data_IF_657562803910
#
_entry.id   IF_657562803910
#
_cell.length_a   1.000
_cell.length_b   1.000
_cell.length_c   1.000
_cell.angle_alpha   90.00
_cell.angle_beta   90.00
_cell.angle_gamma   90.00
#
_symmetry.space_group_name_H-M   'P 1'
#
loop_
_entity.id
_entity.type
_entity.pdbx_description
1 polymer ?
#
# COMPACT_ATOMS: atom_id res chain seq x y z
N UNK A 1 -26.92 -9.32 -4.80
CA UNK A 1 -28.35 -8.60 -4.77
C UNK A 1 -29.90 -8.73 -3.70
N UNK A 2 -29.39 -9.77 -2.38
CA UNK A 2 -30.13 -9.74 -1.43
C UNK A 2 -30.15 -8.57 -0.15
N UNK A 3 -28.79 -8.40 -0.32
CA UNK A 3 -28.63 -6.95 0.90
C UNK A 3 -29.29 -5.35 0.77
N UNK A 4 -29.38 -5.46 -0.61
CA UNK A 4 -29.94 -4.31 -0.26
C UNK A 4 -31.15 -3.57 -1.07
N UNK A 5 -32.19 -5.03 -1.13
CA UNK A 5 -33.31 -5.34 -0.44
C UNK A 5 -33.42 -4.83 0.30
N UNK A 6 -33.23 -5.76 1.28
CA UNK A 6 -33.52 -5.31 2.92
C UNK A 6 -33.22 -4.32 3.55
N UNK A 7 -32.22 -3.40 3.49
CA UNK A 7 -31.98 -2.36 3.69
C UNK A 7 -33.18 -1.37 3.42
N UNK A 8 -33.70 -1.72 2.34
CA UNK A 8 -34.96 -0.65 1.99
C UNK A 8 -36.06 -1.32 2.88
N UNK A 9 -36.27 -2.62 3.15
CA UNK A 9 -37.41 -2.81 3.74
C UNK A 9 -37.03 -2.25 5.65
N UNK A 10 -36.03 -2.15 5.62
CA UNK A 10 -36.13 -2.15 7.40
C UNK A 10 -36.38 -0.73 6.97
N UNK A 11 -35.69 0.34 6.27
CA UNK A 11 -35.90 1.61 6.38
C UNK A 11 -37.67 1.88 6.14
N UNK A 12 -38.07 1.55 5.88
CA UNK A 12 -39.69 1.41 5.12
C UNK A 12 -40.59 1.17 7.00
N UNK A 13 -39.75 -0.03 7.88
CA UNK A 13 -40.44 -0.46 8.61
C UNK A 13 -39.80 0.65 9.57
N UNK A 14 -39.00 1.00 9.75
CA UNK A 14 -38.43 2.33 10.62
C UNK A 14 -39.61 3.17 10.80
N UNK A 15 -39.76 3.87 9.57
CA UNK A 15 -40.77 4.91 9.04
C UNK A 15 -42.44 5.02 9.60
N UNK A 16 -42.48 3.50 9.42
CA UNK A 16 -43.78 3.08 9.67
C UNK A 16 -44.00 3.21 10.98
N UNK A 17 -42.88 2.70 12.16
CA UNK A 17 -42.57 2.28 13.24
C UNK A 17 -42.70 4.03 14.17
N UNK A 18 -42.13 5.17 13.17
CA UNK A 18 -42.29 6.09 13.70
C UNK A 18 -43.75 6.90 13.73
N UNK A 19 -44.37 6.71 13.59
CA UNK A 19 -46.13 6.95 13.03
C UNK A 19 -46.67 6.24 13.88
N UNK A 20 -46.50 5.74 14.59
CA UNK A 20 -47.10 4.70 15.72
C UNK A 20 -47.38 5.19 17.10
N UNK A 21 -46.29 6.01 17.18
CA UNK A 21 -45.76 6.36 18.42
C UNK A 21 -46.70 7.16 18.80
N UNK A 22 -47.16 7.59 19.86
CA UNK A 22 -47.57 8.55 20.23
C UNK A 22 -46.81 9.88 20.63
N UNK A 23 -47.28 10.77 20.34
CA UNK A 23 -46.39 12.17 19.88
C UNK A 23 -46.25 12.83 21.36
N UNK A 24 -47.24 12.41 22.17
CA UNK A 24 -46.70 12.84 24.01
C UNK A 24 -45.92 11.57 24.89
N UNK A 25 -45.07 11.01 24.59
CA UNK A 25 -43.53 10.90 25.02
C UNK A 25 -42.76 11.66 25.62
N UNK A 26 -42.35 11.84 26.79
CA UNK A 26 -41.14 12.50 27.39
C UNK A 26 -39.90 12.21 27.22
N UNK A 27 -39.60 12.37 25.83
CA UNK A 27 -38.05 12.62 25.61
C UNK A 27 -38.01 13.04 24.82
N UNK A 28 -38.62 14.06 24.99
CA UNK A 28 -38.27 15.72 23.84
C UNK A 28 -36.75 16.58 24.15
N UNK A 29 -36.34 16.23 25.65
CA UNK A 29 -34.69 17.00 25.94
C UNK A 29 -33.93 15.86 26.24
N UNK A 30 -33.49 15.14 25.27
CA UNK A 30 -32.49 14.23 25.33
C UNK A 30 -31.84 14.90 23.95
N UNK A 31 -31.09 15.70 24.08
CA UNK A 31 -29.87 16.52 23.05
C UNK A 31 -28.93 15.59 23.17
N UNK A 32 -28.91 15.16 22.34
CA UNK A 32 -28.04 14.00 21.67
C UNK A 32 -26.49 14.69 21.32
N UNK A 33 -25.82 14.44 22.54
CA UNK A 33 -24.39 15.27 22.47
C UNK A 33 -23.65 14.18 22.29
N UNK A 34 -23.38 14.55 20.54
CA UNK A 34 -22.92 13.76 19.61
C UNK A 34 -21.17 13.85 19.70
N UNK A 35 -20.54 12.64 20.54
CA UNK A 35 -19.60 12.76 21.03
C UNK A 35 -18.34 12.87 19.58
N UNK A 36 -17.65 14.43 19.13
CA UNK A 36 -16.77 14.17 18.33
C UNK A 36 -15.20 13.86 18.79
N UNK A 37 -14.86 12.85 18.40
CA UNK A 37 -13.76 12.51 18.44
C UNK A 37 -12.43 13.24 18.49
N UNK A 38 -11.64 13.59 19.30
CA UNK A 38 -10.94 14.09 19.20
C UNK A 38 -9.40 13.50 18.89
N UNK A 39 -8.92 14.07 17.63
CA UNK A 39 -7.56 13.31 17.18
C UNK A 39 -6.23 13.95 17.86
N UNK A 40 -5.50 12.70 18.57
CA UNK A 40 -4.16 14.03 19.37
C UNK A 40 -2.75 12.68 18.23
N UNK A 41 -2.23 13.42 17.41
CA UNK A 41 -0.62 13.16 16.75
C UNK A 41 0.35 12.98 17.17
N UNK A 42 0.76 11.50 17.16
CA UNK A 42 2.06 11.08 17.82
C UNK A 42 2.75 10.71 16.48
N UNK A 43 4.24 11.08 16.91
CA UNK A 43 5.08 10.68 16.00
C UNK A 43 6.24 9.65 16.31
N UNK A 44 6.35 7.96 15.77
CA UNK A 44 6.63 7.22 16.57
C UNK A 44 8.01 6.88 15.53
N UNK A 45 9.66 6.53 15.53
CA UNK A 45 10.07 5.46 15.10
C UNK A 45 10.08 3.92 15.35
N UNK A 46 9.94 3.67 13.91
CA UNK A 46 9.92 1.92 14.18
C UNK A 46 10.97 1.43 13.33
N UNK A 47 11.90 0.69 14.64
CA UNK A 47 12.77 -0.13 13.75
C UNK A 47 12.01 -1.33 12.36
N UNK A 48 12.45 -1.40 11.00
CA UNK A 48 12.60 -2.39 10.45
C UNK A 48 13.82 -2.84 9.91
N UNK A 49 13.53 -3.91 9.44
CA UNK A 49 14.96 -4.95 9.09
C UNK A 49 14.51 -5.60 7.65
N UNK A 50 14.92 -5.87 6.52
CA UNK A 50 14.84 -6.19 5.55
C UNK A 50 16.01 -7.18 5.61
N UNK A 51 15.96 -9.09 4.75
CA UNK A 51 16.81 -9.57 4.97
C UNK A 51 16.51 -9.26 3.19
N UNK A 52 18.34 -9.83 3.13
CA UNK A 52 18.51 -10.18 1.49
C UNK A 52 17.21 -11.24 0.86
N UNK A 53 16.82 -11.99 1.28
CA UNK A 53 15.89 -12.70 0.54
C UNK A 53 13.97 -11.84 0.31
N UNK A 54 13.88 -11.14 1.59
CA UNK A 54 12.66 -9.66 1.55
C UNK A 54 12.75 -9.01 -0.07
N UNK A 55 14.46 -8.20 0.11
CA UNK A 55 15.18 -7.30 -0.88
C UNK A 55 14.66 -8.38 -1.90
N UNK A 56 14.85 -9.54 -2.19
CA UNK A 56 14.83 -10.51 -3.79
C UNK A 56 13.62 -10.59 -3.82
N UNK A 57 12.81 -10.59 -3.03
CA UNK A 57 11.43 -11.22 -3.42
C UNK A 57 10.63 -9.72 -3.48
N UNK A 58 10.56 -8.69 -2.76
CA UNK A 58 10.12 -7.45 -3.43
C UNK A 58 10.74 -6.88 -5.02
N UNK A 59 11.94 -7.03 -5.35
CA UNK A 59 12.26 -7.26 -6.39
C UNK A 59 11.72 -8.11 -7.63
N UNK A 60 11.51 -9.70 -6.82
CA UNK A 60 11.02 -10.52 -7.80
C UNK A 60 9.46 -10.33 -8.06
N UNK A 61 8.93 -9.62 -7.64
CA UNK A 61 7.40 -8.96 -7.74
C UNK A 61 6.99 -7.92 -8.45
N UNK A 62 8.09 -6.69 -8.42
CA UNK A 62 7.84 -5.89 -9.17
C UNK A 62 8.37 -6.70 -10.67
N UNK A 63 9.21 -7.02 -10.85
CA UNK A 63 9.74 -7.80 -12.15
C UNK A 63 8.57 -8.34 -12.79
N UNK A 64 7.71 -9.36 -11.78
CA UNK A 64 7.14 -10.12 -12.23
C UNK A 64 5.42 -9.44 -12.57
N UNK A 65 5.48 -7.75 -12.25
CA UNK A 65 4.22 -7.69 -12.01
C UNK A 65 3.67 -6.45 -12.23
N UNK A 66 4.52 -5.60 -11.17
CA UNK A 66 4.67 -4.64 -10.61
C UNK A 66 5.38 -3.52 -11.15
N UNK A 67 6.25 -3.61 -11.90
CA UNK A 67 6.45 -2.49 -12.77
C UNK A 67 6.44 -2.53 -14.41
N UNK A 68 5.84 -3.77 -14.69
CA UNK A 68 5.88 -3.94 -16.14
C UNK A 68 4.64 -3.08 -16.82
N UNK A 69 4.00 -2.27 -16.26
CA UNK A 69 3.03 -1.29 -17.07
C UNK A 69 3.79 0.22 -17.31
N UNK A 70 5.18 -0.19 -16.68
CA UNK A 70 6.24 1.49 -17.06
C UNK A 70 7.38 1.24 -17.45
N UNK A 71 7.87 -0.17 -16.76
CA UNK A 71 9.21 -0.63 -16.92
C UNK A 71 9.13 -1.56 -18.56
N UNK A 72 10.49 -1.66 -19.15
CA UNK A 72 9.99 -2.19 -20.03
C UNK A 72 11.31 -3.23 -20.10
N UNK A 73 12.25 -2.89 -19.86
CA UNK A 73 13.20 -3.38 -19.33
C UNK A 73 14.45 -3.72 -18.67
N UNK A 74 14.07 -4.45 -17.53
CA UNK A 74 15.60 -4.69 -16.66
C UNK A 74 16.69 -4.95 -16.75
N UNK A 75 18.13 -4.50 -16.40
CA UNK A 75 19.47 -5.39 -16.72
C UNK A 75 20.25 -4.93 -15.71
N UNK A 76 21.12 -6.01 -15.40
CA UNK A 76 21.92 -5.79 -14.41
C UNK A 76 23.08 -5.37 -14.52
N UNK A 77 23.83 -4.50 -13.97
CA UNK A 77 25.02 -3.58 -13.85
C UNK A 77 25.78 -4.35 -12.86
N UNK A 78 27.29 -4.29 -13.21
CA UNK A 78 27.83 -5.59 -12.44
C UNK A 78 27.83 -6.70 -12.75
N UNK A 79 28.90 -7.52 -12.70
CA UNK A 79 28.48 -9.14 -12.79
C UNK A 79 28.53 -9.96 -11.17
N UNK A 80 27.70 -10.18 -11.04
CA UNK A 80 27.78 -11.29 -9.86
C UNK A 80 27.68 -12.58 -10.77
N UNK A 81 28.24 -13.53 -11.04
CA UNK A 81 28.13 -14.48 -11.95
C UNK A 81 27.00 -15.57 -11.47
N UNK A 82 26.17 -15.72 -12.40
CA UNK A 82 25.27 -16.81 -12.19
C UNK A 82 23.36 -16.15 -11.15
N UNK A 83 23.35 -15.56 -11.21
CA UNK A 83 22.13 -15.59 -10.44
C UNK A 83 20.91 -14.35 -11.08
N UNK A 84 19.16 -14.69 -10.34
CA UNK A 84 18.47 -13.61 -11.35
C UNK A 84 18.85 -12.58 -11.21
N UNK A 85 17.82 -11.00 -12.33
CA UNK A 85 18.26 -9.70 -11.94
C UNK A 85 17.31 -9.17 -10.93
N UNK A 86 16.02 -10.11 -10.32
CA UNK A 86 15.98 -9.60 -8.78
C UNK A 86 16.84 -9.63 -7.54
N UNK A 87 17.98 -10.93 -8.35
CA UNK A 87 18.82 -11.32 -7.02
C UNK A 87 20.34 -10.11 -6.96
N UNK A 88 20.04 -9.11 -7.53
CA UNK A 88 21.11 -8.11 -7.72
C UNK A 88 21.66 -6.74 -6.60
N UNK A 89 20.10 -6.84 -6.13
CA UNK A 89 20.18 -5.87 -5.26
C UNK A 89 20.66 -6.37 -3.36
N UNK A 90 20.24 -7.25 -3.23
CA UNK A 90 20.60 -7.80 -1.80
C UNK A 90 22.66 -8.14 -2.14
N UNK A 91 22.74 -8.20 -3.28
CA UNK A 91 24.05 -8.88 -3.17
C UNK A 91 25.02 -7.27 -3.69
N UNK A 92 24.74 -5.87 -3.23
CA UNK A 92 25.29 -5.12 -4.07
C UNK A 92 25.62 -4.35 -5.40
N UNK A 93 24.70 -5.20 -6.04
CA UNK A 93 24.77 -4.95 -7.45
C UNK A 93 23.90 -3.78 -7.97
N UNK A 94 24.06 -3.09 -9.16
CA UNK A 94 23.03 -2.37 -9.46
C UNK A 94 22.04 -2.86 -10.90
N UNK A 95 20.87 -2.40 -11.00
CA UNK A 95 19.65 -2.75 -11.90
C UNK A 95 19.57 -0.99 -12.48
N UNK A 96 19.59 -1.45 -14.37
CA UNK A 96 19.32 0.01 -14.91
C UNK A 96 18.03 -0.34 -15.43
N UNK A 97 16.54 0.30 -14.95
CA UNK A 97 15.17 -0.30 -15.15
C UNK A 97 15.27 1.03 -16.60
N UNK A 98 14.70 0.27 -17.59
CA UNK A 98 14.49 1.42 -18.84
C UNK A 98 12.67 1.35 -18.92
N UNK A 99 12.40 3.26 -19.03
CA UNK A 99 10.45 3.20 -19.20
C UNK A 99 10.47 3.04 -20.44
N UNK A 100 9.22 2.91 -20.18
CA UNK A 100 8.54 3.58 -21.83
C UNK A 100 8.95 4.48 -22.38
N UNK A 101 9.44 5.44 -21.94
CA UNK A 101 10.00 6.59 -22.35
C UNK A 101 11.29 6.56 -22.85
N UNK A 102 11.84 5.37 -22.80
CA UNK A 102 13.64 5.00 -23.26
C UNK A 102 14.28 5.83 -22.46
N UNK A 103 13.97 6.57 -21.27
CA UNK A 103 14.53 6.79 -19.90
C UNK A 103 15.05 5.52 -19.03
N UNK A 104 16.54 5.38 -19.25
CA UNK A 104 17.50 4.75 -17.85
C UNK A 104 17.82 4.75 -16.68
N UNK A 105 16.79 4.07 -15.61
CA UNK A 105 16.97 4.52 -14.44
C UNK A 105 17.97 3.56 -13.70
N UNK A 106 18.53 4.38 -12.57
CA UNK A 106 19.75 3.38 -12.16
C UNK A 106 19.08 3.14 -10.23
N UNK A 107 18.80 1.76 -10.19
CA UNK A 107 18.44 0.84 -9.00
C UNK A 107 19.18 0.75 -8.39
N UNK A 108 20.16 1.15 -6.97
CA UNK A 108 20.63 0.46 -6.04
C UNK A 108 20.05 0.36 -4.83
N UNK A 109 20.72 -0.94 -3.97
CA UNK A 109 20.23 -0.99 -2.73
C UNK A 109 19.61 -0.46 -1.97
N UNK A 110 20.75 0.72 -1.64
CA UNK A 110 20.61 2.15 -1.00
C UNK A 110 19.06 2.89 -1.46
N UNK A 111 19.08 3.21 -2.78
CA UNK A 111 17.30 3.62 -3.51
C UNK A 111 16.16 2.56 -2.95
N UNK A 112 16.74 1.51 -2.74
CA UNK A 112 15.64 0.33 -2.58
C UNK A 112 15.08 0.37 -1.12
N UNK A 113 16.24 0.89 -0.55
CA UNK A 113 15.74 0.71 1.31
C UNK A 113 15.11 2.24 1.44
N UNK A 114 15.62 3.31 1.07
CA UNK A 114 15.13 5.04 1.11
C UNK A 114 13.84 4.80 0.31
N UNK A 115 12.79 3.53 -0.72
CA UNK A 115 11.83 3.77 -1.12
C UNK A 115 10.52 2.91 -0.71
N UNK A 116 11.53 1.73 0.42
CA UNK A 116 10.68 0.97 0.96
C UNK A 116 10.62 1.85 2.52
N UNK A 117 11.44 2.90 2.85
CA UNK A 117 11.05 3.96 4.00
C UNK A 117 9.92 4.94 3.23
N UNK A 118 10.30 5.74 2.29
CA UNK A 118 9.00 5.94 1.72
C UNK A 118 7.41 5.89 1.74
N UNK A 119 7.58 4.46 1.43
CA UNK A 119 6.46 3.29 1.07
C UNK A 119 5.70 3.47 2.58
N UNK A 120 6.18 3.09 3.65
CA UNK A 120 5.69 3.33 5.00
C UNK A 120 5.44 4.64 5.49
N UNK A 121 6.26 5.79 5.26
CA UNK A 121 6.14 7.03 5.65
C UNK A 121 4.62 7.57 5.09
N UNK A 122 4.37 6.92 3.75
CA UNK A 122 3.46 7.57 2.75
C UNK A 122 1.63 6.47 2.95
N UNK A 123 1.98 6.10 4.21
CA UNK A 123 0.48 5.24 4.65
C UNK A 123 0.73 3.57 3.96
N UNK A 124 1.84 3.36 3.85
CA UNK A 124 1.95 1.28 3.30
C UNK A 124 2.06 1.00 4.66
N UNK A 125 1.16 -0.47 4.41
CA UNK A 125 1.67 -1.39 6.13
C UNK A 125 2.23 -2.56 5.81
N UNK A 126 3.07 -2.90 6.58
CA UNK A 126 3.85 -4.55 6.45
C UNK A 126 3.48 -4.58 8.14
N UNK A 127 3.22 -6.19 7.99
CA UNK A 127 3.22 -6.62 9.70
C UNK A 127 4.75 -6.80 9.73
N UNK A 128 5.40 -6.67 11.13
CA UNK A 128 6.55 -7.29 11.50
C UNK A 128 6.39 -7.75 12.72
N UNK A 129 7.46 -8.53 13.15
CA UNK A 129 8.01 -9.06 14.62
C UNK A 129 8.67 -7.66 15.55
N UNK A 130 8.60 -8.04 16.74
CA UNK A 130 9.13 -7.40 17.94
C UNK A 130 10.83 -6.81 17.87
N UNK A 131 11.34 -7.68 16.20
CA UNK A 131 12.74 -7.28 16.10
C UNK A 131 12.77 -6.32 14.94
N UNK A 132 11.52 -5.97 14.56
CA UNK A 132 11.30 -5.56 12.98
C UNK A 132 11.34 -5.90 11.56
N UNK A 133 11.70 -6.96 11.94
CA UNK A 133 11.26 -8.08 10.61
C UNK A 133 9.95 -8.14 9.99
N UNK A 134 10.08 -7.93 8.72
CA UNK A 134 8.80 -8.00 7.74
C UNK A 134 8.05 -9.07 7.64
N UNK A 135 6.92 -9.12 7.83
CA UNK A 135 6.05 -10.38 6.69
C UNK A 135 6.36 -10.23 5.40
N UNK A 136 6.89 -10.32 4.93
CA UNK A 136 7.49 -10.49 3.28
C UNK A 136 6.19 -10.56 2.25
N UNK A 137 5.10 -10.92 2.82
CA UNK A 137 3.68 -11.94 2.02
C UNK A 137 2.81 -10.77 2.30
N UNK A 138 2.77 -9.49 2.90
CA UNK A 138 2.35 -8.27 2.39
C UNK A 138 2.32 -7.28 1.90
N UNK A 139 3.87 -7.63 0.76
CA UNK A 139 4.34 -6.53 0.00
C UNK A 139 3.58 -7.76 -1.34
N UNK A 140 2.49 -7.18 -1.64
CA UNK A 140 1.99 -7.56 -3.06
C UNK A 140 3.01 -7.31 -4.55
N UNK A 141 2.31 -7.46 -5.27
CA UNK A 141 2.91 -6.36 -6.46
C UNK A 141 2.63 -4.82 -6.79
N UNK A 142 1.39 -4.30 -5.98
CA UNK A 142 1.05 -2.93 -5.85
C UNK A 142 1.66 -2.42 -5.42
N UNK A 143 2.35 -2.99 -3.72
CA UNK A 143 3.14 -2.46 -3.04
C UNK A 143 4.69 -2.39 -3.17
N UNK A 144 5.16 -3.76 -4.34
CA UNK A 144 6.50 -3.47 -4.93
C UNK A 144 6.45 -2.27 -5.99
N UNK A 145 5.39 -2.00 -7.03
CA UNK A 145 5.62 -0.98 -7.60
C UNK A 145 5.74 0.57 -7.09
N UNK A 146 4.97 0.55 -6.19
CA UNK A 146 5.30 1.74 -5.04
C UNK A 146 6.48 2.05 -4.49
N UNK A 147 7.12 1.18 -4.12
CA UNK A 147 8.65 1.01 -3.65
C UNK A 147 9.58 1.40 -4.58
N UNK A 148 9.42 0.48 -5.69
CA UNK A 148 10.29 1.04 -6.78
C UNK A 148 10.35 2.19 -7.16
N UNK A 149 8.94 2.79 -7.27
CA UNK A 149 8.70 4.27 -8.05
C UNK A 149 9.10 5.37 -6.68
N UNK A 150 9.12 5.30 -5.14
CA UNK A 150 9.85 5.63 -4.38
C UNK A 150 10.84 6.07 -5.30
N UNK A 151 11.88 4.54 -5.09
CA UNK A 151 13.14 4.80 -5.00
C UNK A 151 13.72 5.56 -5.82
N UNK A 152 12.93 5.45 -7.37
CA UNK A 152 13.35 6.15 -8.38
C UNK A 152 13.33 7.26 -8.57
N UNK A 153 11.83 8.02 -8.04
CA UNK A 153 11.33 9.28 -8.31
C UNK A 153 10.69 10.02 -6.99
N UNK A 154 11.11 9.45 -5.53
CA UNK A 154 10.57 10.08 -4.42
C UNK A 154 9.12 10.01 -3.94
N UNK A 155 8.22 10.11 -5.61
CA UNK A 155 6.73 9.38 -5.82
C UNK A 155 6.04 8.76 -6.21
N UNK A 156 4.81 8.45 -5.88
CA UNK A 156 4.19 7.60 -7.77
C UNK A 156 3.91 8.60 -8.48
N UNK A 157 4.06 8.29 -9.78
CA UNK A 157 4.13 9.07 -10.86
C UNK A 157 3.24 8.18 -12.10
N UNK A 158 3.51 6.96 -11.63
CA UNK A 158 2.26 5.36 -12.81
C UNK A 158 1.84 5.16 -11.58
N UNK A 159 0.30 5.71 -11.63
CA UNK A 159 -0.98 5.36 -11.10
C UNK A 159 -1.76 3.69 -11.27
N UNK A 160 -2.16 2.57 -10.35
CA UNK A 160 -2.98 2.04 -10.80
C UNK A 160 -4.55 2.78 -11.08
N UNK A 161 -4.64 2.01 -12.25
CA UNK A 161 -6.03 2.87 -12.67
C UNK A 161 -7.30 2.57 -11.52
N UNK A 162 -8.14 3.16 -11.00
CA UNK A 162 -8.76 3.52 -9.53
C UNK A 162 -9.39 2.27 -10.39
N UNK A 163 -10.12 1.10 -9.84
CA UNK A 163 -10.63 0.00 -9.95
C UNK A 163 -12.16 0.94 -9.48
N UNK A 164 -13.04 1.11 -10.92
CA UNK A 164 -14.40 2.06 -10.96
C UNK A 164 -15.04 1.36 -9.67
N UNK A 165 -15.34 2.78 -8.75
CA UNK A 165 -16.35 1.99 -7.63
C UNK A 165 -17.81 1.93 -8.10
N UNK A 166 -18.14 0.55 -7.65
CA UNK A 166 -19.53 0.21 -8.20
C UNK A 166 -20.52 0.40 -7.06
#
# INVERSE_FOLDING_TARGET
MRLRKWKRRLKHLLLRLSLLLPADSAYADLEYVYYQPVWHEITVELPVSLSGEDIDEIMSKALCGGILRWCKEATAQGQYPGKLVSEQLSRNGTLLLRDNANTVHELTLQKLLNGFRQYLIAGGNVDRNERGQIDIRDIDYEASDAIIQYALFGKIIHEYPKRGGF
#
